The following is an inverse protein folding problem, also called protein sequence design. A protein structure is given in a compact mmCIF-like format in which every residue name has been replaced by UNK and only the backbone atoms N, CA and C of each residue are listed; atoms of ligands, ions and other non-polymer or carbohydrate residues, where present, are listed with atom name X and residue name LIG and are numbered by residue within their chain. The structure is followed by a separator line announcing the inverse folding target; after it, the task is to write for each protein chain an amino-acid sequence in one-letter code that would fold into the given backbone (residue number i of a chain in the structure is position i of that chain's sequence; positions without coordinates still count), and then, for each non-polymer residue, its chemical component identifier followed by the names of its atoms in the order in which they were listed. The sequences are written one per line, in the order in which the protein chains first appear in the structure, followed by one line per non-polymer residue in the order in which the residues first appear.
data_IF_831501020187
#
_entry.id   IF_831501020187
#
_cell.length_a   1.000
_cell.length_b   1.000
_cell.length_c   1.000
_cell.angle_alpha   90.00
_cell.angle_beta   90.00
_cell.angle_gamma   90.00
#
_symmetry.space_group_name_H-M   'P 1'
#
loop_
_entity.id
_entity.type
_entity.pdbx_description
1 polymer ?
#
# COMPACT_ATOMS: atom_id res chain seq x y z
N UNK A 1 20.00 20.00 15.59
CA UNK A 1 21.22 19.76 15.07
C UNK A 1 21.05 20.57 13.65
N UNK A 2 22.31 21.34 13.52
CA UNK A 2 22.16 21.95 11.84
C UNK A 2 21.75 21.23 10.67
N UNK A 3 22.70 20.07 11.22
CA UNK A 3 22.10 18.84 9.77
C UNK A 3 21.08 18.31 10.06
N UNK A 4 20.22 18.28 10.79
CA UNK A 4 18.55 17.39 10.88
C UNK A 4 18.14 18.86 10.28
N UNK A 5 17.80 20.05 10.58
CA UNK A 5 17.02 21.66 10.34
C UNK A 5 17.48 21.53 8.40
N UNK A 6 18.56 21.08 8.40
CA UNK A 6 19.55 21.17 6.58
C UNK A 6 18.47 19.68 5.87
N UNK A 7 18.64 18.67 6.12
CA UNK A 7 18.29 17.41 5.91
C UNK A 7 15.93 17.65 5.92
N UNK A 8 16.02 18.22 6.89
CA UNK A 8 14.10 18.27 6.64
C UNK A 8 14.07 19.36 5.89
N UNK A 9 14.79 20.35 5.62
CA UNK A 9 14.40 21.08 4.50
C UNK A 9 14.51 21.31 3.04
N UNK A 10 15.49 20.18 2.93
CA UNK A 10 15.96 19.29 1.72
C UNK A 10 14.78 18.59 1.14
N UNK A 11 14.08 17.72 2.20
CA UNK A 11 13.39 16.57 1.98
C UNK A 11 11.47 17.31 2.22
N UNK A 12 11.74 18.60 2.79
CA UNK A 12 10.35 19.82 2.43
C UNK A 12 10.26 19.91 1.09
N UNK A 13 11.64 20.49 0.34
CA UNK A 13 11.58 21.09 -0.88
C UNK A 13 11.86 19.56 -2.30
N UNK A 14 12.11 18.77 -2.02
CA UNK A 14 11.85 17.00 -2.56
C UNK A 14 10.68 16.92 -2.84
N UNK A 15 10.01 16.86 -1.49
CA UNK A 15 8.16 16.19 -1.57
C UNK A 15 7.49 16.91 -1.85
N UNK A 16 7.43 18.19 -1.38
CA UNK A 16 6.69 19.60 -1.87
C UNK A 16 6.58 20.06 -3.04
N UNK A 17 7.70 19.54 -3.80
CA UNK A 17 7.58 19.90 -5.42
C UNK A 17 6.46 18.46 -5.88
N UNK A 18 5.52 19.84 -6.27
CA UNK A 18 4.37 19.47 -7.22
C UNK A 18 4.23 17.74 -8.32
N UNK A 19 5.43 18.32 -9.12
CA UNK A 19 6.47 17.47 -10.13
C UNK A 19 6.47 16.13 -9.47
N UNK A 20 6.77 16.10 -9.06
CA UNK A 20 7.04 15.15 -7.97
C UNK A 20 6.24 13.92 -7.56
N UNK A 21 5.05 14.90 -6.87
CA UNK A 21 3.62 13.80 -6.49
C UNK A 21 2.83 14.07 -7.63
N UNK A 22 3.22 14.61 -8.90
CA UNK A 22 2.32 13.98 -9.97
C UNK A 22 2.66 12.76 -10.75
N UNK A 23 4.47 12.69 -10.69
CA UNK A 23 4.99 11.66 -11.14
C UNK A 23 4.67 10.61 -10.08
N UNK A 24 4.76 10.56 -8.96
CA UNK A 24 4.24 9.48 -8.30
C UNK A 24 3.09 8.94 -8.63
N UNK A 25 2.10 9.93 -8.33
CA UNK A 25 0.33 9.26 -9.12
C UNK A 25 0.15 8.49 -10.47
N UNK A 26 1.36 9.39 -11.31
CA UNK A 26 1.08 8.97 -12.76
C UNK A 26 2.23 7.93 -13.00
N UNK A 27 3.13 6.80 -12.24
CA UNK A 27 3.89 6.16 -12.00
C UNK A 27 2.66 4.83 -11.70
N UNK A 28 2.05 5.47 -10.31
CA UNK A 28 1.16 4.34 -9.90
C UNK A 28 0.20 4.02 -10.67
N UNK A 29 -0.81 5.12 -11.38
CA UNK A 29 -1.44 4.98 -12.20
C UNK A 29 -1.37 4.01 -13.85
N UNK A 30 -0.06 4.27 -14.25
CA UNK A 30 0.74 3.35 -15.22
C UNK A 30 0.89 2.02 -15.22
N UNK A 31 1.21 1.77 -13.55
CA UNK A 31 1.52 0.24 -13.41
C UNK A 31 -0.13 -0.78 -13.34
N UNK A 32 -0.96 0.20 -12.98
CA UNK A 32 -2.58 -0.38 -13.04
C UNK A 32 -2.38 -1.44 -13.95
N UNK A 33 -2.53 -1.22 -15.20
CA UNK A 33 -2.49 -2.52 -16.56
C UNK A 33 -1.63 -3.59 -16.51
N UNK A 34 -0.10 -3.58 -16.37
CA UNK A 34 0.45 -4.50 -15.88
C UNK A 34 0.26 -4.45 -14.52
N UNK A 35 -0.08 -4.74 -13.79
CA UNK A 35 -0.73 -5.36 -12.40
C UNK A 35 -1.67 -6.01 -12.63
N UNK A 36 -2.70 -5.83 -13.27
CA UNK A 36 -4.20 -6.82 -14.14
C UNK A 36 -3.69 -7.67 -14.74
N UNK A 37 -2.92 -7.30 -15.76
CA UNK A 37 -2.19 -8.69 -16.57
C UNK A 37 -1.27 -9.73 -15.74
N UNK A 38 -0.44 -9.44 -15.12
CA UNK A 38 -0.15 -10.33 -14.26
C UNK A 38 -0.82 -10.99 -12.67
N UNK A 39 -2.02 -10.35 -12.60
CA UNK A 39 -2.71 -10.78 -11.84
C UNK A 39 -3.84 -12.01 -12.18
N UNK A 40 -4.20 -11.56 -13.52
CA UNK A 40 -5.10 -12.81 -14.46
C UNK A 40 -4.20 -13.65 -14.70
N UNK A 41 -3.05 -13.71 -15.37
CA UNK A 41 -2.06 -14.69 -15.36
C UNK A 41 -1.59 -15.77 -14.43
N UNK A 42 -2.13 -15.14 -13.10
CA UNK A 42 -1.60 -15.95 -12.09
C UNK A 42 -2.71 -16.83 -11.56
N UNK A 43 -4.28 -15.59 -11.41
CA UNK A 43 -5.26 -16.59 -11.43
C UNK A 43 -5.49 -17.66 -12.58
N UNK A 44 -5.04 -17.79 -13.37
CA UNK A 44 -5.59 -18.69 -14.47
C UNK A 44 -4.83 -19.76 -14.27
N UNK A 45 -3.08 -19.61 -13.54
CA UNK A 45 -2.61 -20.47 -13.03
C UNK A 45 -3.12 -21.47 -11.49
N UNK A 46 -3.65 -20.52 -11.10
CA UNK A 46 -4.37 -20.95 -9.79
C UNK A 46 -5.87 -21.77 -9.90
N UNK A 47 -6.46 -21.81 -11.19
CA UNK A 47 -7.16 -22.52 -11.23
C UNK A 47 -7.22 -24.17 -11.14
N UNK A 48 -5.59 -24.53 -11.57
CA UNK A 48 -5.34 -25.86 -11.01
C UNK A 48 -5.37 -26.42 -9.34
N UNK A 49 -5.26 -25.62 -8.76
CA UNK A 49 -4.82 -25.69 -7.36
C UNK A 49 -6.42 -25.95 -6.92
N UNK A 50 -6.37 -26.65 -5.52
CA UNK A 50 -7.80 -26.76 -5.06
C UNK A 50 -8.35 -24.99 -3.81
N UNK A 51 -8.93 -25.23 -3.67
CA UNK A 51 -10.32 -23.75 -3.73
C UNK A 51 -9.01 -23.19 -1.93
N UNK A 52 -8.52 -24.08 -1.14
CA UNK A 52 -8.23 -23.56 -0.23
C UNK A 52 -6.80 -22.98 0.12
N UNK A 53 -6.29 -23.25 -1.34
CA UNK A 53 -4.67 -23.13 -1.02
C UNK A 53 -4.81 -21.78 -2.72
N UNK A 54 -6.11 -21.30 -2.87
CA UNK A 54 -5.93 -20.15 -4.06
C UNK A 54 -6.36 -18.97 -3.65
N UNK A 55 -5.00 -18.07 -4.05
CA UNK A 55 -5.05 -16.40 -3.94
C UNK A 55 -5.18 -15.92 -4.55
N UNK A 56 -5.57 -16.01 -6.10
CA UNK A 56 -6.15 -15.11 -6.91
C UNK A 56 -7.52 -15.74 -7.86
N UNK A 57 -8.75 -15.25 -7.86
CA UNK A 57 -9.57 -15.09 -8.83
C UNK A 57 -9.11 -14.27 -9.89
N UNK A 58 -10.16 -15.08 -10.98
CA UNK A 58 -9.77 -14.19 -12.09
C UNK A 58 -11.14 -13.12 -12.04
N UNK A 59 -11.99 -13.19 -11.37
CA UNK A 59 -13.51 -12.17 -11.53
C UNK A 59 -13.31 -12.21 -9.98
N UNK A 60 -13.28 -10.82 -9.32
CA UNK A 60 -13.22 -10.38 -8.18
C UNK A 60 -14.75 -10.11 -7.81
N UNK A 61 -15.07 -11.25 -6.54
CA UNK A 61 -16.86 -10.54 -6.38
C UNK A 61 -16.86 -8.76 -5.82
N UNK A 62 -18.16 -8.86 -6.36
CA UNK A 62 -18.45 -7.07 -6.03
C UNK A 62 -18.73 -6.32 -5.03
N UNK A 63 -19.79 -7.53 -4.35
CA UNK A 63 -19.92 -7.66 -2.87
C UNK A 63 -19.04 -7.54 -2.31
N UNK A 64 -17.81 -8.71 -2.10
CA UNK A 64 -16.66 -8.49 -1.34
C UNK A 64 -15.64 -7.97 -1.75
N UNK A 65 -15.52 -6.84 -2.58
CA UNK A 65 -15.36 -6.04 -3.18
C UNK A 65 -15.81 -4.34 -2.55
N UNK A 66 -16.62 -4.26 -2.70
CA UNK A 66 -17.36 -3.18 -1.62
C UNK A 66 -17.32 -3.33 0.04
N UNK A 67 -17.24 -4.49 0.66
CA UNK A 67 -16.99 -4.78 2.27
C UNK A 67 -15.50 -4.57 2.15
N UNK A 68 -14.57 -4.90 1.31
CA UNK A 68 -13.70 -4.67 1.26
C UNK A 68 -12.85 -3.26 1.57
N UNK A 69 -13.72 -2.53 0.93
CA UNK A 69 -13.67 -0.91 1.02
C UNK A 69 -13.89 -0.48 2.28
N UNK A 70 -14.74 -0.77 2.84
CA UNK A 70 -15.39 -0.47 4.22
C UNK A 70 -14.32 -1.24 5.13
N UNK A 71 -13.82 -2.25 4.97
CA UNK A 71 -12.75 -2.82 5.99
C UNK A 71 -11.25 -1.67 6.10
N UNK A 72 -11.30 -1.43 4.54
CA UNK A 72 -9.77 -0.49 4.93
C UNK A 72 -10.24 0.63 5.43
N UNK A 73 -11.53 1.18 6.04
CA UNK A 73 -11.69 2.35 7.01
C UNK A 73 -11.39 1.49 8.63
N UNK A 74 -11.05 0.73 8.87
CA UNK A 74 -10.73 -0.50 10.14
C UNK A 74 -9.72 0.30 10.76
N UNK A 75 -9.29 0.10 12.15
CA UNK A 75 -8.55 0.34 12.31
C UNK A 75 -7.02 -0.29 12.62
N UNK A 76 -7.61 -1.62 12.43
CA UNK A 76 -6.67 -2.53 12.10
C UNK A 76 -5.78 -2.86 10.80
N UNK A 77 -6.69 -2.43 9.67
CA UNK A 77 -6.09 -2.29 8.22
C UNK A 77 -5.39 -0.96 8.28
N UNK A 78 -5.91 -0.33 8.39
CA UNK A 78 -5.20 1.43 9.02
C UNK A 78 -3.80 0.86 9.71
N UNK A 79 -3.65 0.51 10.77
CA UNK A 79 -2.64 0.28 11.53
C UNK A 79 -1.33 -0.75 10.37
N UNK A 80 -2.39 -2.09 10.22
CA UNK A 80 -1.42 -2.51 9.20
C UNK A 80 -0.35 -1.98 8.28
N UNK A 81 -1.45 -0.98 7.24
CA UNK A 81 -1.08 -0.11 5.98
C UNK A 81 0.03 0.50 6.65
N UNK A 82 -0.18 1.46 7.72
CA UNK A 82 0.54 1.95 7.78
C UNK A 82 2.23 1.13 8.73
N UNK A 83 2.24 0.01 9.55
CA UNK A 83 2.97 -0.14 10.31
C UNK A 83 4.14 -0.91 8.77
N UNK A 84 3.66 -1.33 7.99
CA UNK A 84 3.92 -1.88 7.24
C UNK A 84 5.19 -0.32 5.99
N UNK A 85 4.16 0.22 6.03
CA UNK A 85 5.34 1.36 5.44
C UNK A 85 6.49 1.90 6.93
N UNK A 86 6.34 1.55 7.92
CA UNK A 86 7.41 2.10 8.70
C UNK A 86 8.65 0.41 8.40
N UNK A 87 8.43 -0.30 8.25
CA UNK A 87 9.19 -1.49 8.03
C UNK A 87 10.07 -1.51 6.43
N UNK A 88 10.05 -0.80 5.36
CA UNK A 88 10.26 -0.34 4.49
C UNK A 88 11.46 0.97 3.93
N UNK A 89 10.92 1.65 5.25
CA UNK A 89 11.65 2.91 5.63
C UNK A 89 12.53 3.49 6.61
N UNK A 90 13.65 2.58 6.59
CA UNK A 90 15.00 2.31 7.18
C UNK A 90 15.75 3.26 7.80
N UNK A 91 15.59 4.59 7.01
CA UNK A 91 16.65 5.89 6.75
C UNK A 91 15.48 7.28 7.10
N UNK A 92 14.20 7.31 6.97
CA UNK A 92 13.78 9.03 6.45
C UNK A 92 12.88 8.59 7.84
N UNK A 93 12.78 7.42 9.03
CA UNK A 93 11.55 7.42 9.73
C UNK A 93 12.17 8.16 11.25
N UNK A 94 13.40 8.36 10.93
CA UNK A 94 14.17 9.21 12.12
C UNK A 94 13.74 10.47 12.09
N UNK A 95 13.78 11.22 10.76
CA UNK A 95 13.80 12.77 10.54
C UNK A 95 11.99 12.98 10.25
N UNK A 96 11.45 12.20 9.84
CA UNK A 96 10.22 12.45 9.25
C UNK A 96 8.71 11.55 10.50
N UNK A 97 9.72 11.52 12.01
CA UNK A 97 8.92 10.93 13.18
C UNK A 97 7.45 12.47 13.41
N UNK A 98 6.41 12.14 12.90
CA UNK A 98 5.16 12.76 13.27
C UNK A 98 5.67 13.93 14.58
N UNK A 99 6.10 13.14 15.44
CA UNK A 99 6.20 14.27 17.01
C UNK A 99 7.11 14.94 17.18
N UNK A 100 8.27 14.83 16.55
CA UNK A 100 9.59 14.87 16.31
C UNK A 100 9.30 16.80 16.11
N UNK A 101 9.47 18.22 16.23
CA UNK A 101 9.21 19.44 16.08
C UNK A 101 11.17 19.71 15.35
N UNK A 102 11.06 19.43 14.39
CA UNK A 102 12.26 20.16 13.64
C UNK A 102 12.51 21.46 13.91
N UNK A 103 11.40 22.47 13.37
CA UNK A 103 11.86 23.72 13.00
C UNK A 103 11.22 24.83 14.24
N UNK A 104 11.59 25.60 14.86
CA UNK A 104 11.43 26.37 15.99
C UNK A 104 10.27 27.46 15.75
N UNK A 105 10.31 27.76 14.07
CA UNK A 105 9.36 28.66 13.27
C UNK A 105 8.01 27.82 13.49
N UNK A 106 6.94 27.93 13.72
CA UNK A 106 5.82 27.62 13.45
C UNK A 106 5.12 27.22 12.11
N UNK A 107 5.53 28.66 11.60
CA UNK A 107 5.22 28.31 9.75
C UNK A 107 5.77 27.39 8.87
N UNK A 108 7.15 27.34 9.22
CA UNK A 108 7.81 26.10 8.48
C UNK A 108 7.77 24.89 9.16
N UNK A 109 7.49 24.56 10.11
CA UNK A 109 6.67 23.43 10.64
C UNK A 109 5.52 22.77 10.49
N UNK A 110 5.03 23.50 10.07
CA UNK A 110 3.80 23.32 9.50
C UNK A 110 3.87 23.28 7.69
N UNK A 111 4.68 23.98 7.27
CA UNK A 111 5.03 23.49 5.44
C UNK A 111 5.89 22.18 5.37
N UNK A 112 6.47 21.63 6.88
CA UNK A 112 7.18 20.40 6.22
C UNK A 112 5.81 19.35 6.37
N UNK A 113 5.11 19.37 7.67
CA UNK A 113 3.71 18.79 7.74
C UNK A 113 2.78 18.43 6.48
N UNK A 114 2.68 19.19 6.00
CA UNK A 114 2.02 19.54 4.76
C UNK A 114 2.86 18.78 3.62
N UNK A 115 3.88 19.32 3.17
CA UNK A 115 4.90 18.54 2.45
C UNK A 115 4.79 17.09 2.65
N UNK A 116 4.94 16.65 3.55
CA UNK A 116 5.31 15.22 3.82
C UNK A 116 3.43 14.59 3.81
N UNK A 117 2.77 14.91 4.13
CA UNK A 117 1.78 14.15 4.06
C UNK A 117 0.83 14.26 2.46
N UNK A 118 1.15 15.44 1.82
CA UNK A 118 0.76 14.92 0.58
C UNK A 118 1.39 13.84 -0.09
N UNK A 119 2.38 13.33 -0.61
CA UNK A 119 2.83 12.26 -0.65
C UNK A 119 2.30 11.27 -0.48
N UNK A 120 1.87 11.36 1.51
CA UNK A 120 1.25 9.95 2.09
C UNK A 120 0.13 9.79 1.83
N UNK A 121 -0.68 11.04 1.37
CA UNK A 121 -2.16 11.01 1.30
C UNK A 121 -2.40 10.33 -0.10
N UNK A 122 -1.54 10.33 -0.71
CA UNK A 122 -1.42 10.15 -2.53
C UNK A 122 -1.35 8.54 -2.26
N UNK A 123 -0.25 7.94 -1.96
CA UNK A 123 0.23 6.59 -1.79
C UNK A 123 -0.82 5.91 -0.44
N UNK A 124 -1.74 6.73 0.60
CA UNK A 124 -2.47 5.97 1.11
C UNK A 124 -3.73 5.69 0.11
N UNK A 125 -4.27 6.22 -0.63
CA UNK A 125 -5.18 6.53 -1.72
C UNK A 125 -5.08 4.96 -2.76
N UNK A 126 -3.85 4.67 -2.91
CA UNK A 126 -3.52 3.61 -4.37
C UNK A 126 -3.46 2.10 -2.97
N UNK A 127 -2.57 2.43 -2.21
CA UNK A 127 -2.80 1.13 -0.76
C UNK A 127 -4.19 0.65 -0.36
N UNK A 128 -4.57 1.54 0.00
CA UNK A 128 -6.19 1.23 0.43
C UNK A 128 -7.12 0.77 -1.04
N UNK A 129 -6.67 1.45 -2.10
CA UNK A 129 -7.36 0.25 -3.67
C UNK A 129 -6.55 -0.72 -3.46
N UNK A 130 -5.55 -1.41 -3.23
CA UNK A 130 -4.99 -2.46 -3.85
C UNK A 130 -4.98 -3.49 -2.90
N UNK A 131 -4.79 -2.61 -1.28
CA UNK A 131 -5.45 -3.69 0.15
C UNK A 131 -6.89 -4.13 -0.37
N UNK A 132 -8.25 -3.14 -0.98
CA UNK A 132 -9.49 -3.94 -0.67
C UNK A 132 -9.65 -4.64 -2.41
N UNK A 133 -8.73 -4.71 -3.09
CA UNK A 133 -8.78 -5.74 -4.64
C UNK A 133 -8.13 -6.84 -3.68
N UNK A 134 -7.38 -6.79 -3.33
CA UNK A 134 -6.59 -8.01 -2.89
C UNK A 134 -7.54 -9.20 -2.02
N UNK A 135 -7.94 -8.26 -1.23
CA UNK A 135 -8.91 -8.88 -0.03
C UNK A 135 -9.70 -9.20 -0.70
N UNK A 136 -10.72 -9.12 -1.39
CA UNK A 136 -11.91 -9.08 -2.07
C UNK A 136 -11.55 -10.12 -2.55
N UNK A 137 -10.30 -10.49 -3.41
CA UNK A 137 -9.57 -11.11 -4.62
C UNK A 137 -9.28 -12.89 -3.97
N UNK A 138 -9.04 -12.45 -2.81
CA UNK A 138 -8.16 -13.92 -2.30
C UNK A 138 -9.00 -14.25 -1.40
N UNK A 139 -10.62 -13.74 -1.04
CA UNK A 139 -11.85 -14.42 -0.79
C UNK A 139 -12.70 -14.98 -1.30
N UNK A 140 -12.44 -14.64 -2.84
CA UNK A 140 -13.28 -14.80 -3.73
C UNK A 140 -12.99 -16.26 -4.17
N UNK A 141 -11.80 -16.42 -4.44
CA UNK A 141 -10.34 -17.42 -5.04
C UNK A 141 -10.84 -18.84 -4.20
N UNK A 142 -11.50 -18.33 -2.97
CA UNK A 142 -11.52 -19.46 -1.84
C UNK A 142 -13.21 -19.41 -2.07
N UNK A 143 -14.25 -19.19 -2.40
CA UNK A 143 -15.49 -19.25 -2.37
C UNK A 143 -15.92 -19.22 -1.50
N UNK A 144 -15.84 -17.69 -0.92
CA UNK A 144 -16.08 -17.17 0.70
C UNK A 144 -16.79 -16.07 -0.02
N UNK A 145 -18.05 -15.89 0.54
CA UNK A 145 -18.99 -14.60 -0.04
C UNK A 145 -18.68 -13.58 0.82
N UNK A 146 -19.47 -12.39 0.86
CA UNK A 146 -19.64 -10.99 1.36
C UNK A 146 -20.66 -11.50 2.81
N UNK A 147 -21.80 -12.17 2.07
CA UNK A 147 -22.38 -12.33 3.32
C UNK A 147 -21.89 -13.42 4.58
N UNK A 148 -21.01 -14.34 4.24
CA UNK A 148 -20.10 -14.73 5.24
C UNK A 148 -19.11 -13.85 5.78
N UNK A 149 -18.43 -13.29 5.67
CA UNK A 149 -18.00 -12.33 5.90
C UNK A 149 -18.89 -11.71 7.10
N UNK A 150 -19.85 -10.86 6.74
CA UNK A 150 -20.51 -9.52 7.70
C UNK A 150 -21.25 -10.69 8.81
N UNK A 151 -21.64 -11.66 8.18
CA UNK A 151 -21.90 -13.14 9.52
C UNK A 151 -20.88 -13.28 10.44
N UNK A 152 -19.78 -12.82 10.35
CA UNK A 152 -18.95 -13.52 10.99
C UNK A 152 -18.46 -15.05 10.99
N UNK A 153 -19.26 -15.77 9.50
CA UNK A 153 -18.73 -17.02 9.53
C UNK A 153 -16.87 -17.61 8.85
N UNK A 154 -16.50 -16.79 9.11
CA UNK A 154 -15.22 -16.68 7.97
C UNK A 154 -14.45 -17.16 9.35
N UNK A 155 -13.71 -18.32 9.17
CA UNK A 155 -12.47 -18.66 10.35
C UNK A 155 -11.85 -17.36 10.53
N UNK A 156 -11.16 -17.23 11.57
CA UNK A 156 -10.23 -16.26 11.78
C UNK A 156 -9.01 -16.37 11.29
N UNK A 157 -8.27 -17.44 11.32
CA UNK A 157 -7.37 -17.75 10.42
C UNK A 157 -7.16 -17.52 8.67
N UNK A 158 -7.99 -17.71 8.04
CA UNK A 158 -8.56 -17.17 6.55
C UNK A 158 -8.39 -15.84 6.76
N UNK A 159 -9.40 -15.26 7.70
CA UNK A 159 -9.45 -14.31 7.52
C UNK A 159 -8.15 -12.92 7.79
N UNK A 160 -6.98 -13.41 9.04
CA UNK A 160 -6.16 -12.83 8.79
C UNK A 160 -4.91 -13.56 7.67
N UNK A 161 -5.08 -14.48 6.95
CA UNK A 161 -4.34 -14.58 5.90
C UNK A 161 -4.41 -14.00 4.53
N UNK A 162 -6.14 -13.50 4.79
CA UNK A 162 -6.55 -12.43 3.85
C UNK A 162 -5.94 -11.62 4.09
N UNK A 163 -5.93 -10.83 4.99
CA UNK A 163 -5.72 -9.63 5.50
C UNK A 163 -3.66 -9.14 5.02
N UNK A 164 -3.30 -10.68 5.38
CA UNK A 164 -1.89 -10.26 5.24
C UNK A 164 -1.44 -10.39 4.24
N UNK A 165 -2.12 -11.16 3.12
CA UNK A 165 -2.09 -10.99 1.73
C UNK A 165 -2.74 -9.84 1.38
N UNK A 166 -3.53 -9.39 1.70
CA UNK A 166 -4.12 -7.98 0.89
C UNK A 166 -2.80 -7.07 0.86
N UNK A 167 -2.20 -6.66 2.39
CA UNK A 167 -1.10 -5.86 2.94
C UNK A 167 0.03 -6.24 2.61
N UNK A 168 0.54 -6.91 2.05
CA UNK A 168 1.58 -7.29 1.57
C UNK A 168 1.37 -7.24 -0.25
N UNK A 169 0.54 -7.28 -0.48
CA UNK A 169 0.09 -7.35 -2.23
C UNK A 169 0.01 -5.39 -2.31
N UNK A 170 -0.88 -4.47 -1.43
CA UNK A 170 -0.65 -3.26 -1.62
C UNK A 170 0.41 -2.39 -1.39
N UNK A 171 1.63 -3.16 -0.79
CA UNK A 171 2.97 -2.99 -0.68
C UNK A 171 3.88 -2.68 -1.79
N UNK A 172 3.93 -4.01 -2.50
CA UNK A 172 4.47 -4.31 -3.57
C UNK A 172 3.97 -3.63 -4.92
N UNK A 173 2.86 -3.66 -4.73
CA UNK A 173 2.42 -2.61 -5.60
C UNK A 173 2.31 -1.19 -5.80
N UNK A 174 2.48 -0.38 -4.32
CA UNK A 174 2.64 0.78 -4.52
C UNK A 174 4.38 1.22 -4.60
N UNK A 175 4.74 0.77 -4.96
CA UNK A 175 6.45 0.53 -5.17
C UNK A 175 7.01 1.23 -3.93
N UNK A 176 6.61 0.48 -2.81
CA UNK A 176 7.11 0.80 -1.16
C UNK A 176 8.27 -0.73 -0.60
N UNK A 177 7.82 -1.28 -1.77
CA UNK A 177 8.79 -2.96 -1.74
C UNK A 177 10.05 -2.38 -2.73
N UNK A 178 11.48 -2.03 -1.97
CA UNK A 178 12.48 -1.39 -2.40
C UNK A 178 13.40 -2.71 -3.31
N UNK A 179 13.14 -3.89 -2.92
CA UNK A 179 13.99 -4.98 -3.39
C UNK A 179 14.35 -4.96 -4.62
N UNK A 180 12.83 -5.39 -5.33
CA UNK A 180 12.70 -5.47 -6.48
C UNK A 180 12.64 -5.00 -7.73
N UNK A 181 12.20 -3.62 -7.53
CA UNK A 181 12.01 -2.56 -8.20
C UNK A 181 13.59 -1.84 -8.80
N UNK A 182 14.46 -1.30 -7.62
CA UNK A 182 15.24 -0.41 -7.35
C UNK A 182 16.37 -1.46 -7.76
N UNK A 183 16.55 -3.12 -7.51
CA UNK A 183 17.35 -3.94 -8.14
C UNK A 183 17.18 -3.76 -9.50
N UNK A 184 16.17 -4.12 -10.06
CA UNK A 184 16.01 -4.25 -11.47
C UNK A 184 16.24 -2.80 -12.34
N UNK A 185 16.34 -1.84 -11.62
CA UNK A 185 16.75 -0.70 -12.47
C UNK A 185 18.24 -0.51 -12.19
N UNK A 186 18.77 -0.75 -11.05
CA UNK A 186 19.84 -0.97 -10.97
C UNK A 186 20.79 -1.47 -12.21
N UNK A 187 20.32 -2.60 -12.05
CA UNK A 187 21.15 -3.96 -13.04
C UNK A 187 21.00 -3.49 -14.43
N UNK A 188 20.28 -3.13 -14.88
CA UNK A 188 20.08 -2.05 -15.80
C UNK A 188 20.86 -1.06 -16.43
N UNK A 189 21.27 0.01 -15.15
CA UNK A 189 22.17 1.20 -15.67
C UNK A 189 23.88 0.38 -14.87
N UNK A 190 24.02 -0.85 -15.24
CA UNK A 190 25.22 -1.20 -14.54
C UNK A 190 25.52 -1.82 -16.09
#
# INVERSE_FOLDING_TARGET
TFKEKWDAWRYMCMLGNVSTNVRNVAGNAMFKPYTAVKDELAALFEKALPKDRRTKAMHTDKDLLAWAKEDTKSVDAQNALKYSAKMGADVTSDIMSENKRVFKSGALETARKVAEWAPSAGDMIFKNGYYAKYLANFLTARGISAADVRAGRVDSDIMSQARQYAVNNAYVNTFNDRNNFSDAVASLGS
#
